data_IF_839159187474
#
_entry.id   IF_839159187474
#
_cell.length_a   1.000
_cell.length_b   1.000
_cell.length_c   1.000
_cell.angle_alpha   90.00
_cell.angle_beta   90.00
_cell.angle_gamma   90.00
#
_symmetry.space_group_name_H-M   'P 1'
#
loop_
_entity.id
_entity.type
_entity.pdbx_description
1 polymer ?
#
# COMPACT_ATOMS: atom_id res chain seq x y z
N UNK A 1 -18.52 -11.37 12.17
CA UNK A 1 -19.46 -10.34 11.27
C UNK A 1 -18.24 -10.25 9.79
N UNK A 2 -17.47 -8.86 10.17
CA UNK A 2 -16.52 -8.41 9.32
C UNK A 2 -15.44 -9.10 8.99
N UNK A 3 -14.65 -10.18 9.15
CA UNK A 3 -13.53 -10.75 8.94
C UNK A 3 -14.12 -11.77 8.28
N UNK A 4 -15.61 -12.64 8.46
CA UNK A 4 -16.34 -13.80 7.66
C UNK A 4 -16.20 -13.20 6.19
N UNK A 5 -16.64 -11.73 6.45
CA UNK A 5 -17.27 -11.25 4.92
C UNK A 5 -15.69 -10.78 4.09
N UNK A 6 -14.74 -10.53 4.77
CA UNK A 6 -13.25 -10.54 4.09
C UNK A 6 -13.03 -12.04 3.60
N UNK A 7 -12.77 -12.82 4.44
CA UNK A 7 -12.58 -14.45 4.36
C UNK A 7 -13.18 -14.91 2.80
N UNK A 8 -14.59 -14.52 2.55
CA UNK A 8 -15.52 -14.75 1.20
C UNK A 8 -15.07 -14.01 0.32
N UNK A 9 -14.66 -12.58 0.53
CA UNK A 9 -14.01 -11.81 -0.32
C UNK A 9 -12.74 -12.41 -1.03
N UNK A 10 -11.82 -13.00 -0.19
CA UNK A 10 -10.61 -13.58 -0.11
C UNK A 10 -10.79 -14.94 -1.40
N UNK A 11 -12.03 -15.84 -0.71
CA UNK A 11 -12.11 -16.68 -1.45
C UNK A 11 -13.10 -16.49 -3.15
N UNK A 12 -13.59 -15.45 -2.91
CA UNK A 12 -13.91 -14.99 -4.44
C UNK A 12 -12.68 -14.71 -5.33
N UNK A 13 -11.96 -13.79 -5.03
CA UNK A 13 -10.93 -13.11 -5.22
C UNK A 13 -9.99 -14.50 -5.98
N UNK A 14 -9.72 -15.54 -5.00
CA UNK A 14 -9.12 -16.74 -5.25
C UNK A 14 -9.70 -17.61 -6.45
N UNK A 15 -10.74 -17.43 -6.92
CA UNK A 15 -12.02 -18.10 -7.79
C UNK A 15 -11.75 -17.04 -9.26
N UNK A 16 -10.69 -16.37 -9.25
CA UNK A 16 -10.93 -15.05 -10.06
C UNK A 16 -12.34 -14.36 -10.57
N UNK A 17 -13.17 -14.29 -9.59
CA UNK A 17 -14.78 -13.77 -9.58
C UNK A 17 -15.07 -12.45 -9.23
N UNK A 18 -13.24 -11.99 -8.75
CA UNK A 18 -13.57 -10.39 -8.28
C UNK A 18 -12.00 -10.10 -8.42
N UNK A 19 -11.98 -8.96 -8.84
CA UNK A 19 -10.59 -8.39 -8.57
C UNK A 19 -10.63 -8.10 -7.36
N UNK A 20 -9.74 -8.10 -6.06
CA UNK A 20 -9.39 -7.91 -4.99
C UNK A 20 -7.89 -6.87 -4.97
N UNK A 21 -8.17 -5.44 -4.12
CA UNK A 21 -7.33 -5.03 -3.78
C UNK A 21 -7.32 -4.58 -2.49
N UNK A 22 -5.95 -4.25 -2.03
CA UNK A 22 -5.88 -3.60 -0.38
C UNK A 22 -5.05 -2.19 -0.22
N UNK A 23 -5.80 -1.42 0.12
CA UNK A 23 -5.06 0.01 -0.11
C UNK A 23 -4.60 0.44 1.47
N UNK A 24 -3.26 0.86 1.30
CA UNK A 24 -3.11 1.51 2.60
C UNK A 24 -2.15 2.65 1.93
N UNK A 25 -1.76 3.80 3.23
CA UNK A 25 -0.55 4.89 3.02
C UNK A 25 0.74 4.66 3.58
N UNK A 26 1.80 4.94 2.87
CA UNK A 26 2.94 5.20 3.38
C UNK A 26 3.78 6.27 4.08
N UNK A 27 4.84 6.54 4.94
CA UNK A 27 5.78 7.80 4.68
C UNK A 27 6.78 7.02 4.87
N UNK A 28 7.64 7.28 3.63
CA UNK A 28 9.76 6.76 3.28
C UNK A 28 10.19 8.61 3.72
N UNK A 29 10.61 8.41 5.04
CA UNK A 29 11.51 9.30 5.14
C UNK A 29 12.70 9.36 4.81
N UNK A 30 13.78 10.37 4.84
CA UNK A 30 15.00 10.57 4.21
C UNK A 30 16.20 9.84 5.62
N UNK A 31 15.51 9.33 6.90
CA UNK A 31 15.95 8.49 8.01
C UNK A 31 16.27 6.90 7.58
N UNK A 32 17.10 5.73 6.89
CA UNK A 32 16.92 4.92 6.76
C UNK A 32 16.62 3.92 7.63
N UNK A 33 15.21 2.83 7.36
CA UNK A 33 15.19 1.99 7.97
C UNK A 33 15.55 0.79 7.92
N UNK A 34 17.06 0.82 8.35
CA UNK A 34 18.16 -0.06 7.93
C UNK A 34 18.01 -0.72 9.35
N UNK A 35 17.25 -1.74 9.64
CA UNK A 35 17.59 -2.41 10.88
C UNK A 35 19.16 -3.11 11.73
N UNK A 36 19.51 -3.40 10.60
CA UNK A 36 21.22 -4.01 10.68
C UNK A 36 21.52 -4.16 9.71
N UNK A 37 23.24 -2.93 9.62
CA UNK A 37 24.74 -2.50 8.99
C UNK A 37 25.68 -3.60 9.31
N UNK A 38 25.98 -4.53 8.56
CA UNK A 38 27.50 -4.85 8.68
C UNK A 38 28.64 -3.67 8.31
N UNK A 39 29.29 -3.40 9.57
CA UNK A 39 30.46 -2.56 9.44
C UNK A 39 31.50 -3.23 9.70
N UNK A 40 32.51 -2.69 9.08
CA UNK A 40 34.14 -3.27 9.21
C UNK A 40 34.50 -2.58 10.67
N UNK A 41 35.42 -3.30 11.43
CA UNK A 41 35.96 -2.93 12.93
C UNK A 41 36.81 -1.47 12.25
N UNK A 42 36.56 -0.44 12.75
CA UNK A 42 37.35 0.71 13.04
C UNK A 42 36.30 1.71 11.28
N UNK A 43 35.59 1.34 10.89
CA UNK A 43 34.58 2.04 9.93
C UNK A 43 33.99 2.56 10.37
N UNK A 44 33.29 4.41 10.14
CA UNK A 44 32.41 4.65 10.85
C UNK A 44 31.23 4.43 9.52
N UNK A 45 30.38 4.18 9.60
CA UNK A 45 29.50 4.54 8.85
C UNK A 45 28.37 5.66 8.48
N UNK A 46 28.09 6.65 8.18
CA UNK A 46 27.57 7.73 7.77
C UNK A 46 26.28 7.67 7.37
N UNK A 47 25.05 7.29 7.80
CA UNK A 47 24.08 7.74 7.23
C UNK A 47 23.54 9.01 7.21
N UNK A 48 23.20 9.49 6.42
CA UNK A 48 22.71 11.07 5.90
C UNK A 48 21.13 10.73 6.54
N UNK A 49 20.75 11.69 7.19
CA UNK A 49 19.65 11.84 8.10
C UNK A 49 18.88 13.44 7.94
N UNK A 50 18.29 13.30 7.19
CA UNK A 50 17.65 15.01 7.21
C UNK A 50 15.95 14.68 8.03
N UNK A 51 15.84 15.10 8.74
CA UNK A 51 14.90 15.22 10.03
C UNK A 51 13.40 16.05 9.04
N UNK A 52 12.58 15.30 8.85
CA UNK A 52 11.12 15.56 8.00
C UNK A 52 10.52 15.74 6.67
N UNK A 53 11.88 15.32 6.11
CA UNK A 53 11.93 15.39 4.73
C UNK A 53 11.03 14.06 3.99
N UNK A 54 10.72 13.26 3.39
CA UNK A 54 9.84 12.08 3.35
C UNK A 54 8.87 12.40 2.02
N UNK A 55 8.47 10.80 1.57
CA UNK A 55 7.93 10.82 0.44
C UNK A 55 6.26 10.09 1.08
N UNK A 56 5.31 10.44 0.55
CA UNK A 56 3.57 10.05 1.23
C UNK A 56 3.42 9.16 0.13
N UNK A 57 3.38 7.51 0.33
CA UNK A 57 3.43 6.74 -0.67
C UNK A 57 1.35 6.10 -0.57
N UNK A 58 0.63 5.85 -1.34
CA UNK A 58 -0.44 5.12 -1.37
C UNK A 58 -0.14 4.03 -2.26
N UNK A 59 -1.20 3.31 -2.20
CA UNK A 59 -0.43 1.92 -3.20
C UNK A 59 -2.21 0.84 -2.96
N UNK A 60 -2.54 0.32 -4.19
CA UNK A 60 -3.57 -0.82 -3.83
C UNK A 60 -2.74 -1.91 -4.75
N UNK A 61 -2.89 -2.90 -3.75
CA UNK A 61 -2.21 -3.92 -3.56
C UNK A 61 -3.08 -5.73 -3.95
N UNK A 62 -3.04 -6.45 -4.86
CA UNK A 62 -3.59 -7.66 -5.18
C UNK A 62 -2.79 -8.91 -4.51
N UNK A 63 -3.09 -9.90 -4.38
CA UNK A 63 -2.76 -11.28 -3.59
C UNK A 63 -1.82 -11.74 -4.90
N UNK A 64 -2.06 -11.00 -6.10
CA UNK A 64 -1.49 -11.83 -7.51
C UNK A 64 -0.53 -10.75 -7.80
N UNK A 65 0.30 -9.87 -7.13
CA UNK A 65 0.75 -8.82 -7.22
C UNK A 65 0.76 -7.64 -8.38
N UNK A 66 -0.53 -7.62 -8.08
CA UNK A 66 -1.44 -6.37 -9.06
C UNK A 66 -1.18 -5.22 -8.41
N UNK A 67 0.10 -3.61 -9.05
CA UNK A 67 0.13 -2.95 -8.02
C UNK A 67 -0.37 -1.44 -8.73
N UNK A 68 -1.43 -0.77 -8.29
CA UNK A 68 -1.83 0.42 -8.27
C UNK A 68 -0.76 1.48 -7.26
N UNK A 69 -0.57 2.66 -7.72
CA UNK A 69 0.70 3.17 -6.46
C UNK A 69 0.80 4.69 -7.24
N UNK A 70 0.36 5.62 -6.02
CA UNK A 70 1.20 7.00 -6.68
C UNK A 70 1.81 7.21 -5.34
N UNK A 71 3.02 7.90 -5.82
CA UNK A 71 4.09 8.41 -5.02
C UNK A 71 4.33 10.05 -4.77
N UNK A 72 4.37 10.92 -3.89
CA UNK A 72 4.11 12.44 -3.53
C UNK A 72 4.68 12.83 -2.47
N UNK A 73 5.25 14.31 -2.39
CA UNK A 73 5.36 15.09 -1.48
C UNK A 73 4.55 16.00 -0.43
N UNK A 74 3.49 15.90 -0.95
CA UNK A 74 2.79 15.98 -0.73
C UNK A 74 1.88 15.33 0.36
N UNK A 75 0.92 15.72 1.25
CA UNK A 75 0.18 15.33 2.04
C UNK A 75 -1.15 14.33 1.44
N UNK A 76 -1.60 13.07 1.52
CA UNK A 76 -2.01 12.30 1.50
C UNK A 76 -3.48 12.94 1.95
N UNK A 77 -4.69 13.32 1.42
CA UNK A 77 -5.66 13.84 1.28
C UNK A 77 -6.97 12.61 1.35
N UNK A 78 -8.17 13.28 1.31
CA UNK A 78 -9.12 12.97 0.74
C UNK A 78 -9.62 12.70 -0.38
N UNK A 79 -9.41 13.76 -0.96
CA UNK A 79 -9.34 14.12 -2.09
C UNK A 79 -8.40 13.40 -3.29
N UNK A 80 -7.50 13.34 -2.55
CA UNK A 80 -6.02 12.08 -3.38
C UNK A 80 -6.66 11.05 -3.63
N UNK A 81 -7.23 10.38 -2.48
CA UNK A 81 -7.94 9.16 -2.40
C UNK A 81 -9.21 8.84 -3.22
N UNK A 82 -9.87 10.15 -3.51
CA UNK A 82 -10.86 9.63 -4.30
C UNK A 82 -10.27 9.89 -6.03
N UNK A 83 -9.18 10.61 -6.20
CA UNK A 83 -8.58 10.67 -7.30
C UNK A 83 -8.26 9.28 -7.83
N UNK A 84 -7.33 8.42 -6.58
CA UNK A 84 -6.97 7.13 -7.00
C UNK A 84 -8.19 6.17 -7.40
N UNK A 85 -8.67 6.14 -6.67
CA UNK A 85 -10.34 5.44 -6.45
C UNK A 85 -11.03 5.75 -7.95
N UNK A 86 -11.08 6.88 -8.12
CA UNK A 86 -11.95 6.96 -9.39
C UNK A 86 -11.35 6.62 -10.50
N UNK A 87 -9.66 7.29 -10.58
CA UNK A 87 -8.49 6.19 -12.16
C UNK A 87 -9.15 4.87 -11.72
N UNK A 88 -8.96 4.11 -11.09
CA UNK A 88 -9.25 2.60 -10.82
C UNK A 88 -10.75 2.03 -11.43
N UNK A 89 -11.85 3.15 -10.80
CA UNK A 89 -13.20 3.07 -11.57
C UNK A 89 -13.13 2.87 -12.57
N UNK A 90 -12.66 3.75 -13.23
CA UNK A 90 -12.54 3.81 -15.11
C UNK A 90 -12.23 2.75 -15.61
N UNK A 91 -11.21 2.26 -15.17
CA UNK A 91 -9.82 1.26 -15.97
C UNK A 91 -10.47 -0.45 -15.16
N UNK A 92 -11.45 -0.42 -14.13
CA UNK A 92 -11.76 -2.19 -14.16
C UNK A 92 -12.19 -2.29 -15.04
N UNK A 93 -12.21 -4.04 -15.35
CA UNK A 93 -13.24 -4.59 -16.12
C UNK A 93 -14.02 -5.80 -15.76
N UNK A 94 -13.75 -5.88 -14.16
CA UNK A 94 -14.77 -6.79 -13.31
C UNK A 94 -15.05 -5.85 -12.36
N UNK A 95 -15.72 -6.75 -11.30
CA UNK A 95 -16.43 -6.60 -10.04
C UNK A 95 -14.89 -6.72 -9.29
N UNK A 96 -14.46 -5.23 -8.82
CA UNK A 96 -13.34 -5.12 -7.89
C UNK A 96 -13.81 -4.29 -6.53
N UNK A 97 -13.60 -5.18 -5.89
CA UNK A 97 -13.61 -4.54 -4.25
C UNK A 97 -12.41 -3.85 -3.61
N UNK A 98 -12.19 -2.83 -3.23
CA UNK A 98 -10.67 -2.60 -2.34
C UNK A 98 -11.05 -1.92 -1.14
N UNK A 99 -10.30 -3.08 -0.28
CA UNK A 99 -10.14 -2.86 1.52
C UNK A 99 -9.45 -1.62 1.54
N UNK A 100 -10.09 -1.09 2.59
CA UNK A 100 -9.42 -0.04 3.63
C UNK A 100 -9.43 0.04 5.14
N UNK A 101 -8.66 0.45 5.31
CA UNK A 101 -8.63 0.94 6.71
C UNK A 101 -9.69 1.82 7.42
N UNK A 102 -9.85 2.42 8.26
CA UNK A 102 -10.98 3.16 8.92
C UNK A 102 -10.05 4.65 9.14
N UNK A 103 -9.08 4.68 8.61
CA UNK A 103 -8.58 6.54 8.34
C UNK A 103 -9.22 7.51 8.25
N UNK A 104 -9.43 8.51 8.73
CA UNK A 104 -10.02 9.44 7.99
C UNK A 104 -10.24 10.16 7.07
N UNK A 105 -8.98 9.80 6.35
CA UNK A 105 -8.76 10.36 4.68
C UNK A 105 -9.70 9.18 3.78
N UNK A 106 -10.25 7.91 4.33
CA UNK A 106 -10.82 6.98 3.68
C UNK A 106 -12.17 7.03 4.30
N UNK A 107 -12.27 7.65 5.50
CA UNK A 107 -13.64 7.42 6.15
C UNK A 107 -14.38 8.64 5.70
N UNK A 108 -14.11 9.60 5.00
CA UNK A 108 -14.26 11.28 5.02
C UNK A 108 -15.64 11.78 4.44
N UNK A 109 -16.67 12.31 4.80
CA UNK A 109 -18.17 12.66 3.68
C UNK A 109 -17.53 12.47 2.42
N UNK A 110 -16.65 13.10 1.60
CA UNK A 110 -16.43 13.48 0.18
C UNK A 110 -15.98 12.35 -0.08
N UNK A 111 -15.33 10.97 0.66
CA UNK A 111 -15.42 9.55 0.12
C UNK A 111 -16.48 8.96 -0.17
N UNK A 112 -17.54 8.95 1.13
CA UNK A 112 -18.59 8.53 1.18
C UNK A 112 -19.45 8.70 0.24
N UNK A 113 -19.81 10.40 -0.23
CA UNK A 113 -20.42 11.08 -1.34
C UNK A 113 -20.12 9.83 -2.81
N UNK A 114 -18.66 9.55 -3.21
CA UNK A 114 -18.37 9.26 -4.20
C UNK A 114 -19.17 7.80 -4.47
N UNK A 115 -18.92 7.01 -3.64
CA UNK A 115 -19.11 5.68 -3.29
C UNK A 115 -20.40 5.16 -4.20
N UNK A 116 -21.60 5.70 -4.26
CA UNK A 116 -22.61 5.88 -5.25
C UNK A 116 -22.16 5.67 -6.89
N UNK A 117 -20.93 6.13 -7.31
CA UNK A 117 -20.72 6.11 -8.42
C UNK A 117 -20.10 5.58 -8.79
N UNK A 118 -18.77 4.77 -7.94
CA UNK A 118 -17.68 4.11 -7.73
C UNK A 118 -18.71 2.41 -8.05
N UNK A 119 -19.82 2.04 -7.43
CA UNK A 119 -20.31 0.97 -7.12
C UNK A 119 -21.51 1.22 -8.50
N UNK A 120 -21.65 1.91 -8.64
CA UNK A 120 -22.26 2.07 -10.22
C UNK A 120 -21.59 1.77 -11.74
N UNK A 121 -20.08 1.38 -11.53
CA UNK A 121 -19.26 1.23 -12.15
C UNK A 121 -18.39 -0.31 -11.79
N UNK A 122 -18.97 -1.23 -10.53
CA UNK A 122 -18.25 -2.41 -10.08
C UNK A 122 -17.28 -1.82 -9.38
N UNK A 123 -17.05 -0.86 -8.67
CA UNK A 123 -16.28 -0.60 -7.84
C UNK A 123 -16.60 -0.88 -6.01
N UNK A 124 -16.06 -1.64 -5.48
CA UNK A 124 -16.78 -1.52 -4.00
C UNK A 124 -15.52 -0.99 -2.71
N UNK A 125 -16.27 -0.40 -1.75
CA UNK A 125 -15.49 -0.42 -1.02
C UNK A 125 -15.48 -1.34 0.26
N UNK A 126 -14.99 -1.64 0.95
CA UNK A 126 -14.40 -2.96 2.14
C UNK A 126 -13.70 -2.09 3.16
N UNK A 127 -14.47 -2.08 4.29
CA UNK A 127 -13.51 -1.10 5.58
C UNK A 127 -13.26 -2.33 6.27
N UNK A 128 -12.15 -2.48 6.66
CA UNK A 128 -11.86 -3.25 7.96
C UNK A 128 -12.10 -3.71 9.42
N UNK A 129 -12.25 -4.26 9.79
CA UNK A 129 -12.18 -4.11 11.23
C UNK A 129 -11.82 -3.13 12.22
N UNK A 130 -11.62 -2.11 12.92
CA UNK A 130 -11.08 -1.02 13.92
C UNK A 130 -9.87 -2.30 14.19
N UNK A 131 -8.48 -1.34 14.54
CA UNK A 131 -7.71 -2.05 14.85
C UNK A 131 -6.82 -3.56 14.19
N UNK A 132 -7.18 -3.65 13.18
CA UNK A 132 -7.19 -5.04 12.15
C UNK A 132 -5.97 -5.01 11.45
N UNK A 133 -4.17 -4.36 11.46
CA UNK A 133 -3.73 -3.90 10.46
C UNK A 133 -2.93 -5.25 9.59
N UNK A 134 -2.77 -6.21 10.58
CA UNK A 134 -2.47 -7.33 10.73
C UNK A 134 -3.53 -8.05 9.62
N UNK A 135 -4.56 -7.43 9.17
CA UNK A 135 -5.29 -7.96 7.93
C UNK A 135 -5.15 -7.36 6.44
N UNK A 136 -4.51 -6.32 7.17
CA UNK A 136 -4.26 -5.54 5.46
C UNK A 136 -2.62 -5.87 4.75
N UNK A 137 -2.90 -6.68 3.68
CA UNK A 137 -1.60 -7.10 3.24
C UNK A 137 -0.73 -5.98 2.46
N UNK A 138 -1.00 -4.46 2.09
CA UNK A 138 -0.35 -3.85 2.18
C UNK A 138 0.80 -3.68 3.19
N UNK A 139 0.23 -3.71 3.93
CA UNK A 139 1.63 -4.01 5.31
C UNK A 139 2.81 -4.37 4.74
N UNK A 140 2.48 -5.05 4.37
CA UNK A 140 3.83 -6.28 3.79
C UNK A 140 4.64 -5.61 2.23
N UNK A 141 3.84 -5.15 1.52
CA UNK A 141 4.38 -4.22 0.85
C UNK A 141 5.17 -3.14 0.92
N UNK A 142 4.53 -2.32 2.09
CA UNK A 142 5.66 -1.46 2.58
C UNK A 142 6.68 -1.68 3.47
N UNK A 143 6.58 -2.76 4.24
CA UNK A 143 8.11 -3.58 4.80
C UNK A 143 8.74 -4.20 4.16
N UNK A 144 8.58 -4.83 2.57
CA UNK A 144 9.50 -4.99 1.93
C UNK A 144 10.22 -3.94 1.07
N UNK A 145 9.51 -3.17 0.46
CA UNK A 145 9.52 -1.27 0.18
C UNK A 145 11.22 -0.94 1.22
N UNK A 146 10.59 -0.78 2.17
CA UNK A 146 11.65 -0.10 3.58
C UNK A 146 12.62 -1.27 4.15
N UNK A 147 12.66 -2.09 4.08
CA UNK A 147 13.68 -3.01 4.83
C UNK A 147 14.26 -3.84 3.78
N UNK A 148 13.88 -4.34 2.63
CA UNK A 148 14.66 -5.24 1.69
C UNK A 148 15.17 -4.25 0.37
N UNK A 149 14.28 -3.26 -0.38
CA UNK A 149 14.39 -3.04 -1.56
C UNK A 149 15.51 -1.78 -1.55
N UNK A 150 14.94 -0.54 -0.99
CA UNK A 150 15.58 0.62 -0.73
C UNK A 150 17.28 0.19 0.50
N UNK A 151 18.13 0.50 -0.45
CA UNK A 151 19.55 0.36 0.13
C UNK A 151 19.40 1.92 0.81
N UNK A 152 20.69 1.59 1.75
CA UNK A 152 20.89 3.07 2.11
C UNK A 152 21.69 4.20 1.54
N UNK A 153 22.09 3.70 0.24
CA UNK A 153 22.78 5.10 -1.23
C UNK A 153 21.39 5.84 -1.54
N UNK A 154 19.86 4.79 -1.30
CA UNK A 154 19.03 5.78 -1.74
C UNK A 154 18.10 7.06 -0.81
N UNK A 155 19.02 6.94 0.31
CA UNK A 155 18.08 7.85 0.80
C UNK A 155 19.03 9.41 0.99
N UNK A 156 20.19 9.03 0.66
CA UNK A 156 21.41 10.27 0.11
C UNK A 156 20.43 11.61 -0.32
N UNK A 157 19.51 11.78 -0.77
CA UNK A 157 18.85 13.19 -1.20
C UNK A 157 17.06 12.85 -2.01
N UNK A 158 16.26 13.07 -1.39
CA UNK A 158 15.26 13.23 -1.50
C UNK A 158 14.51 13.01 -2.97
N UNK A 159 15.20 13.13 -4.03
CA UNK A 159 15.11 12.89 -5.38
C UNK A 159 15.26 11.68 -5.70
N UNK A 160 16.56 11.05 -5.00
CA UNK A 160 16.84 9.88 -5.36
C UNK A 160 15.80 8.91 -4.53
N UNK A 161 15.80 8.95 -3.48
CA UNK A 161 14.55 8.52 -2.68
C UNK A 161 13.50 8.09 -3.60
N UNK A 162 12.92 9.45 -3.97
CA UNK A 162 11.52 9.43 -4.71
C UNK A 162 11.81 8.54 -5.76
N UNK A 163 12.81 8.91 -6.58
CA UNK A 163 13.60 7.52 -7.88
C UNK A 163 13.01 6.51 -7.99
N UNK A 164 13.80 6.09 -6.49
CA UNK A 164 14.22 4.87 -6.56
C UNK A 164 12.68 3.75 -5.66
N UNK A 165 11.99 4.76 -5.43
CA UNK A 165 10.53 4.60 -4.66
C UNK A 165 9.66 3.89 -5.54
N UNK A 166 9.95 4.88 -6.49
CA UNK A 166 9.18 4.97 -7.85
C UNK A 166 9.38 3.40 -8.71
N UNK A 167 10.56 3.42 -8.48
CA UNK A 167 11.29 2.19 -9.55
C UNK A 167 11.15 1.00 -8.64
N UNK A 168 11.41 0.95 -7.67
CA UNK A 168 10.53 -0.39 -6.65
C UNK A 168 9.62 -0.75 -6.72
N UNK A 169 8.16 -0.01 -6.53
CA UNK A 169 7.40 -0.24 -7.01
C UNK A 169 6.98 -0.02 -7.71
N UNK A 170 7.31 0.08 -8.97
CA UNK A 170 6.93 -0.33 -10.49
C UNK A 170 6.96 -1.34 -11.25
N UNK A 171 8.27 -2.14 -10.34
CA UNK A 171 9.15 -3.14 -10.62
C UNK A 171 7.88 -4.77 -9.84
N UNK A 172 7.32 -4.31 -8.43
CA UNK A 172 6.48 -5.05 -8.31
C UNK A 172 5.45 -5.78 -9.08
N UNK A 173 5.21 -7.14 -9.06
CA UNK A 173 4.42 -7.96 -10.25
C UNK A 173 5.04 -8.12 -11.48
N UNK A 174 6.35 -7.63 -11.98
CA UNK A 174 7.44 -8.33 -12.71
C UNK A 174 8.58 -8.89 -12.20
N UNK A 175 9.88 -7.95 -12.11
CA UNK A 175 10.72 -8.32 -11.13
C UNK A 175 10.92 -8.76 -10.10
N UNK A 176 9.90 -7.52 -9.36
CA UNK A 176 9.16 -7.68 -7.71
C UNK A 176 8.32 -8.79 -7.35
N UNK A 177 8.70 -9.84 -6.87
CA UNK A 177 7.35 -10.89 -6.40
C UNK A 177 7.11 -10.43 -4.59
N UNK A 178 6.11 -10.79 -4.34
CA UNK A 178 5.96 -10.74 -2.79
C UNK A 178 4.73 -11.80 -3.21
N UNK A 179 5.32 -12.52 -1.71
CA UNK A 179 4.76 -13.63 -1.14
C UNK A 179 4.09 -13.45 -0.16
N UNK A 180 2.48 -13.62 -0.05
CA UNK A 180 1.53 -12.92 0.94
C UNK A 180 1.72 -13.95 1.68
N UNK A 181 1.09 -14.31 3.06
CA UNK A 181 0.99 -15.29 4.04
C UNK A 181 -0.44 -15.51 3.24
N UNK A 182 -0.95 -16.78 3.79
CA UNK A 182 -2.47 -17.33 2.75
C UNK A 182 -3.57 -16.56 4.12
N UNK A 183 -4.81 -15.92 3.54
CA UNK A 183 -5.79 -15.64 4.69
C UNK A 183 -6.39 -16.14 6.04
N UNK A 184 -5.66 -16.21 6.75
CA UNK A 184 -6.50 -17.15 8.43
C UNK A 184 -6.94 -16.03 8.72
N UNK A 185 -8.16 -16.97 9.46
CA UNK A 185 -9.01 -16.08 10.75
C UNK A 185 -8.78 -16.40 11.91
N UNK A 186 -6.93 -16.03 12.15
CA UNK A 186 -6.43 -15.64 13.56
C UNK A 186 -7.29 -17.15 14.65
N UNK A 187 -8.23 -18.20 14.30
CA UNK A 187 -8.63 -18.83 15.34
C UNK A 187 -7.61 -19.98 15.75
N UNK A 188 -6.86 -19.24 16.91
CA UNK A 188 -5.70 -19.87 17.61
C UNK A 188 -6.47 -19.73 19.11
#
# INVERSE_FOLDING_TARGET
MKVGCLAELERLSKLELIDLYYGDESRVCLEPCVPYGWQFKDEDVFMPAAKGAGLNCFALVSRACSLLFEATRERITSDFIIEQLERLSFSIREVTVVVLDNARVHTSRQVQERRSFWQARGLFIFYLPPYSPHLNIAETLWRKLKYEWLQAADYATIDGLFYQVRQALAAVGKGLKIRFSEFSLGLS
#
